data_IF_064081774938
#
_entry.id   IF_064081774938
#
_cell.length_a   1.000
_cell.length_b   1.000
_cell.length_c   1.000
_cell.angle_alpha   90.00
_cell.angle_beta   90.00
_cell.angle_gamma   90.00
#
_symmetry.space_group_name_H-M   'P 1'
#
loop_
_entity.id
_entity.type
_entity.pdbx_description
1 polymer ?
#
# COMPACT_ATOMS: atom_id res chain seq x y z
N UNK A 1 8.62 -49.32 -11.98
CA UNK A 1 7.84 -47.80 -12.21
C UNK A 1 8.02 -47.04 -10.54
N UNK A 2 9.01 -46.36 -10.41
CA UNK A 2 9.00 -45.79 -9.56
C UNK A 2 7.86 -45.47 -8.58
N UNK A 3 6.55 -45.13 -7.67
CA UNK A 3 5.89 -44.72 -7.02
C UNK A 3 6.42 -43.37 -6.17
N UNK A 4 6.50 -42.26 -6.67
CA UNK A 4 6.67 -40.73 -5.86
C UNK A 4 6.36 -41.64 -4.48
N UNK A 5 6.52 -41.19 -3.59
CA UNK A 5 6.78 -41.35 -1.91
C UNK A 5 6.19 -39.86 -1.64
N UNK A 6 5.24 -40.27 -0.92
CA UNK A 6 4.88 -38.71 0.24
C UNK A 6 6.05 -38.45 0.52
N UNK A 7 7.04 -38.43 1.04
CA UNK A 7 8.23 -38.04 1.29
C UNK A 7 8.68 -37.08 -0.37
N UNK A 8 8.68 -37.30 -1.67
CA UNK A 8 9.18 -36.76 -2.61
C UNK A 8 8.09 -35.89 -2.54
N UNK A 9 7.11 -35.52 -2.31
CA UNK A 9 5.73 -34.76 -2.84
C UNK A 9 6.14 -33.57 -1.77
N UNK A 10 7.00 -34.23 -0.29
CA UNK A 10 6.99 -32.78 0.50
C UNK A 10 8.32 -32.18 0.00
N UNK A 11 8.90 -32.97 0.06
CA UNK A 11 10.33 -32.28 -0.65
C UNK A 11 10.22 -31.46 -1.74
N UNK A 12 9.13 -31.37 -2.84
CA UNK A 12 8.72 -30.26 -3.40
C UNK A 12 8.22 -28.88 -2.69
N UNK A 13 7.12 -29.12 -1.86
CA UNK A 13 6.46 -27.90 -1.16
C UNK A 13 7.17 -27.53 -0.06
N UNK A 14 8.18 -28.00 0.45
CA UNK A 14 9.44 -27.10 1.34
C UNK A 14 10.22 -26.55 -0.02
N UNK A 15 10.58 -26.89 -0.95
CA UNK A 15 11.17 -26.11 -1.89
C UNK A 15 10.67 -25.18 -2.71
N UNK A 16 9.45 -25.40 -2.66
CA UNK A 16 8.50 -23.88 -3.26
C UNK A 16 8.50 -22.83 -2.09
N UNK A 17 7.72 -23.37 -0.84
CA UNK A 17 7.52 -22.16 0.11
C UNK A 17 8.99 -22.00 0.79
N UNK A 18 10.07 -22.48 0.07
CA UNK A 18 11.37 -21.32 0.44
C UNK A 18 12.11 -20.76 -0.48
N UNK A 19 11.14 -21.03 -1.93
CA UNK A 19 11.36 -19.61 -3.00
C UNK A 19 10.50 -18.58 -2.46
N UNK A 20 8.94 -18.93 -1.98
CA UNK A 20 8.85 -17.12 -1.84
C UNK A 20 8.38 -16.68 -0.61
N UNK A 21 9.56 -17.45 0.54
CA UNK A 21 9.33 -17.05 1.91
C UNK A 21 10.69 -15.93 1.10
N UNK A 22 11.88 -16.27 0.39
CA UNK A 22 13.10 -15.78 0.44
C UNK A 22 13.08 -14.42 -0.12
N UNK A 23 11.82 -14.37 -1.20
CA UNK A 23 11.43 -13.01 -2.02
C UNK A 23 10.80 -12.41 -1.17
N UNK A 24 9.46 -12.75 -0.57
CA UNK A 24 8.67 -11.90 0.28
C UNK A 24 9.57 -11.42 1.64
N UNK A 25 10.17 -11.65 2.14
CA UNK A 25 11.15 -11.03 3.38
C UNK A 25 12.30 -9.82 2.81
N UNK A 26 13.30 -10.21 1.56
CA UNK A 26 13.62 -9.33 0.96
C UNK A 26 12.83 -8.41 0.53
N UNK A 27 11.87 -8.19 0.03
CA UNK A 27 10.90 -7.27 -0.53
C UNK A 27 10.22 -6.65 0.77
N UNK A 28 9.98 -7.32 1.59
CA UNK A 28 9.37 -6.79 2.79
C UNK A 28 10.55 -5.57 3.30
N UNK A 29 11.69 -6.55 3.63
CA UNK A 29 12.51 -5.28 4.21
C UNK A 29 13.07 -4.08 3.41
N UNK A 30 13.06 -4.06 2.10
CA UNK A 30 13.18 -3.17 0.85
C UNK A 30 11.82 -2.14 1.38
N UNK A 31 11.13 -2.44 1.38
CA UNK A 31 9.71 -1.53 1.20
C UNK A 31 9.41 -0.89 2.34
N UNK A 32 10.28 -1.74 3.71
CA UNK A 32 10.07 -0.78 4.88
C UNK A 32 11.53 -0.09 5.07
N UNK A 33 12.44 -0.35 4.54
CA UNK A 33 13.66 0.48 4.48
C UNK A 33 13.34 1.68 3.81
N UNK A 34 12.72 1.96 2.62
CA UNK A 34 13.04 2.52 1.40
C UNK A 34 11.57 3.71 1.98
N UNK A 35 11.03 2.84 2.44
CA UNK A 35 9.33 3.63 3.20
C UNK A 35 9.91 4.64 5.06
N UNK A 36 10.92 4.32 4.48
CA UNK A 36 11.18 5.06 6.39
C UNK A 36 10.22 4.89 7.50
N UNK A 37 9.65 3.08 7.41
CA UNK A 37 8.90 3.04 8.53
C UNK A 37 7.25 3.47 8.10
N UNK A 38 6.85 4.04 6.78
CA UNK A 38 5.94 4.71 6.90
C UNK A 38 4.70 3.50 6.51
N UNK A 39 5.64 2.49 5.39
CA UNK A 39 4.67 1.47 5.34
C UNK A 39 5.24 -0.15 5.54
N UNK A 40 4.72 -0.12 6.83
CA UNK A 40 5.17 -1.53 7.06
C UNK A 40 4.57 -2.66 6.89
N UNK A 41 5.07 -3.81 6.94
CA UNK A 41 5.24 -5.18 6.70
C UNK A 41 4.91 -6.52 7.58
N UNK A 42 4.18 -6.73 8.20
CA UNK A 42 4.53 -7.77 9.77
C UNK A 42 3.66 -8.76 9.01
N UNK A 43 4.02 -10.07 9.80
CA UNK A 43 3.64 -11.56 10.03
C UNK A 43 2.93 -11.24 11.40
N UNK A 44 1.43 -11.54 11.45
CA UNK A 44 0.91 -12.03 12.89
C UNK A 44 -0.28 -12.37 12.55
N UNK A 45 -0.36 -13.38 13.49
CA UNK A 45 -1.99 -14.16 13.31
C UNK A 45 -2.78 -13.92 13.56
N UNK A 46 -3.89 -13.60 13.15
CA UNK A 46 -4.88 -12.93 13.26
C UNK A 46 -6.36 -13.74 13.11
N UNK A 47 -6.95 -14.01 14.42
CA UNK A 47 -8.28 -14.72 13.88
C UNK A 47 -9.26 -13.80 13.72
N UNK A 48 -10.63 -14.42 12.73
CA UNK A 48 -11.49 -13.74 12.75
C UNK A 48 -11.30 -13.21 10.93
N UNK A 49 -12.63 -12.46 10.75
CA UNK A 49 -12.68 -11.88 9.39
C UNK A 49 -12.88 -9.90 9.25
N UNK A 50 -12.09 -9.84 10.75
CA UNK A 50 -12.08 -8.26 11.05
C UNK A 50 -11.36 -8.05 12.40
N UNK A 51 -9.83 -7.71 12.44
CA UNK A 51 -9.37 -7.09 13.89
C UNK A 51 -10.13 -5.91 14.08
N UNK A 52 -10.11 -5.61 15.46
CA UNK A 52 -10.77 -4.83 16.05
C UNK A 52 -10.33 -4.68 17.06
N UNK A 53 -10.00 -3.02 17.46
CA UNK A 53 -9.08 -1.99 18.16
C UNK A 53 -10.40 -1.06 18.94
N UNK A 54 -10.37 -1.33 20.38
CA UNK A 54 -10.54 -0.02 21.11
C UNK A 54 -9.80 0.62 21.57
N UNK A 55 -10.87 1.58 21.18
CA UNK A 55 -9.84 3.21 21.69
C UNK A 55 -10.33 4.13 22.51
N UNK A 56 -9.84 5.20 23.55
CA UNK A 56 -10.72 6.34 23.89
C UNK A 56 -10.90 7.36 23.05
N UNK A 57 -11.78 8.46 22.86
CA UNK A 57 -12.00 9.36 21.65
C UNK A 57 -11.40 10.60 22.86
N UNK A 58 -10.84 11.24 22.45
CA UNK A 58 -10.18 12.12 22.75
C UNK A 58 -11.04 13.48 23.70
N UNK A 59 -10.90 13.65 25.01
CA UNK A 59 -11.54 14.53 25.69
C UNK A 59 -10.83 15.85 25.67
N UNK A 60 -11.24 16.81 25.01
CA UNK A 60 -11.09 17.83 24.94
C UNK A 60 -11.98 18.82 26.12
N UNK A 61 -11.54 18.93 27.54
CA UNK A 61 -11.97 19.48 28.66
C UNK A 61 -11.31 20.29 29.53
N UNK A 62 -10.65 20.89 28.96
CA UNK A 62 -9.71 22.10 29.42
C UNK A 62 -10.58 23.64 29.55
N UNK A 63 -11.27 24.06 30.21
CA UNK A 63 -11.90 25.26 30.12
C UNK A 63 -11.62 26.58 30.84
N UNK A 64 -11.95 27.24 30.88
CA UNK A 64 -11.47 28.82 31.84
C UNK A 64 -12.33 28.56 33.09
N UNK A 65 -11.35 28.62 34.05
CA UNK A 65 -12.42 28.68 35.47
C UNK A 65 -12.84 29.74 36.56
N UNK A 66 -13.59 30.16 36.74
CA UNK A 66 -14.10 31.47 37.91
C UNK A 66 -13.94 31.42 39.17
N UNK A 67 -12.87 31.37 39.49
CA UNK A 67 -12.81 31.16 41.14
C UNK A 67 -13.72 31.20 42.01
N UNK A 68 -14.85 31.85 41.80
CA UNK A 68 -15.76 32.63 42.30
C UNK A 68 -16.98 32.02 42.11
N UNK A 69 -17.29 31.69 41.21
CA UNK A 69 -18.19 30.33 40.89
C UNK A 69 -18.49 29.18 41.60
N UNK A 70 -19.91 28.88 42.10
CA UNK A 70 -19.98 27.99 42.95
C UNK A 70 -21.15 26.80 42.13
N UNK A 71 -21.41 27.50 40.29
CA UNK A 71 -22.38 26.21 39.81
C UNK A 71 -21.57 24.78 39.83
N UNK A 72 -22.94 23.93 39.89
CA UNK A 72 -22.41 22.51 38.98
C UNK A 72 -22.08 22.65 37.93
N UNK A 73 -21.04 22.33 37.59
CA UNK A 73 -20.71 21.78 36.17
C UNK A 73 -20.90 20.24 35.91
N UNK A 74 -21.41 20.04 34.91
CA UNK A 74 -22.07 18.87 34.49
C UNK A 74 -20.79 18.02 33.60
N UNK A 75 -20.37 16.63 34.45
CA UNK A 75 -18.95 16.05 34.06
C UNK A 75 -19.55 15.72 32.51
N UNK A 76 -18.64 15.38 31.72
CA UNK A 76 -18.72 15.22 30.11
C UNK A 76 -18.18 13.57 30.11
N UNK A 77 -18.98 12.43 29.87
CA UNK A 77 -18.91 11.50 29.48
C UNK A 77 -17.65 11.01 28.73
N UNK A 78 -16.47 9.90 28.91
CA UNK A 78 -15.69 9.58 28.40
C UNK A 78 -16.15 8.33 27.40
N UNK A 79 -16.22 8.59 25.93
CA UNK A 79 -16.82 7.67 24.87
C UNK A 79 -15.28 6.64 24.12
N UNK A 80 -16.17 5.60 23.74
CA UNK A 80 -14.86 4.39 23.38
C UNK A 80 -15.37 4.28 22.20
N UNK A 81 -14.34 3.94 21.09
CA UNK A 81 -14.69 3.70 19.77
C UNK A 81 -14.28 2.74 19.09
N UNK A 82 -14.06 1.91 18.07
CA UNK A 82 -13.63 0.82 17.44
C UNK A 82 -12.89 1.39 16.55
N UNK A 83 -11.68 0.79 15.83
CA UNK A 83 -11.38 1.03 15.11
C UNK A 83 -11.03 -0.57 14.17
N UNK A 84 -11.32 -0.41 13.12
CA UNK A 84 -11.82 -1.57 12.21
C UNK A 84 -11.01 -2.11 11.16
N UNK A 85 -10.16 -3.17 11.49
CA UNK A 85 -9.53 -3.44 10.05
C UNK A 85 -10.09 -4.81 9.11
N UNK A 86 -9.80 -4.33 7.74
CA UNK A 86 -10.52 -5.77 7.04
C UNK A 86 -9.12 -6.53 6.63
N UNK A 87 -10.09 -7.75 7.07
CA UNK A 87 -9.06 -9.18 6.19
C UNK A 87 -9.59 -9.56 4.96
N UNK A 88 -8.23 -9.61 4.11
CA UNK A 88 -8.84 -10.14 2.59
C UNK A 88 -8.38 -11.53 2.70
N UNK A 89 -9.00 -12.08 2.43
CA UNK A 89 -9.18 -13.31 1.58
C UNK A 89 -8.34 -13.79 0.37
N UNK A 90 -7.03 -14.45 -0.04
CA UNK A 90 -6.61 -14.19 -1.39
C UNK A 90 -6.68 -15.84 -1.48
N UNK A 91 -6.37 -16.04 -3.00
CA UNK A 91 -5.80 -17.62 -3.34
C UNK A 91 -4.94 -17.36 -4.03
N UNK A 92 -3.91 -18.14 -4.59
CA UNK A 92 -2.94 -18.45 -5.07
C UNK A 92 -3.32 -19.41 -6.57
N UNK A 93 -3.03 -18.98 -7.43
CA UNK A 93 -3.57 -20.41 -8.67
C UNK A 93 -5.12 -20.33 -8.91
N UNK A 94 -5.65 -21.44 -9.40
CA UNK A 94 -4.90 -22.52 -9.31
C UNK A 94 -4.32 -22.95 -10.54
N UNK A 95 -3.06 -23.04 -10.68
CA UNK A 95 -2.17 -23.58 -11.69
C UNK A 95 -1.92 -25.20 -12.44
N UNK A 96 -2.25 -25.46 -13.39
CA UNK A 96 -1.85 -26.74 -13.48
C UNK A 96 -0.60 -26.97 -14.59
N UNK A 97 -0.40 -28.23 -14.85
CA UNK A 97 0.78 -28.57 -15.61
C UNK A 97 0.66 -30.15 -15.81
N UNK A 98 0.89 -30.63 -17.15
CA UNK A 98 1.01 -31.97 -17.22
C UNK A 98 2.74 -32.56 -16.42
N UNK A 99 3.07 -34.11 -16.25
CA UNK A 99 4.04 -34.13 -15.99
C UNK A 99 4.91 -34.22 -16.35
N UNK A 100 4.49 -34.93 -18.23
CA UNK A 100 5.22 -34.66 -19.47
C UNK A 100 5.75 -32.89 -19.57
N UNK A 101 5.22 -31.72 -19.59
CA UNK A 101 5.95 -30.55 -19.62
C UNK A 101 6.99 -30.29 -18.69
N UNK A 102 7.06 -30.97 -17.86
CA UNK A 102 8.12 -30.81 -16.64
C UNK A 102 9.33 -31.68 -17.78
N UNK A 103 8.95 -32.88 -17.60
CA UNK A 103 10.32 -33.62 -17.90
C UNK A 103 10.99 -33.24 -19.39
N UNK A 104 10.21 -32.42 -20.40
CA UNK A 104 10.86 -31.27 -21.82
C UNK A 104 11.58 -30.35 -21.37
N UNK A 105 11.30 -29.76 -20.22
CA UNK A 105 11.94 -28.70 -19.27
C UNK A 105 13.53 -29.22 -18.90
N UNK A 106 13.54 -30.40 -18.90
CA UNK A 106 15.29 -30.74 -18.40
C UNK A 106 15.50 -30.22 -16.93
N UNK A 107 14.87 -29.80 -16.53
CA UNK A 107 15.19 -29.80 -15.26
C UNK A 107 14.51 -30.41 -14.15
N UNK A 108 15.50 -30.46 -13.14
CA UNK A 108 15.00 -31.13 -11.82
C UNK A 108 13.67 -30.41 -11.34
N UNK A 109 12.27 -31.72 -10.73
CA UNK A 109 11.47 -31.08 -10.69
C UNK A 109 11.33 -30.01 -8.75
N UNK A 110 12.65 -30.26 -8.86
CA UNK A 110 13.22 -29.36 -7.10
C UNK A 110 13.24 -28.13 -7.68
N UNK A 111 14.16 -27.83 -8.76
CA UNK A 111 14.77 -26.47 -8.99
C UNK A 111 13.38 -25.66 -9.84
N UNK A 112 12.73 -26.64 -10.92
CA UNK A 112 11.46 -26.18 -11.14
C UNK A 112 10.45 -25.38 -10.13
N UNK A 113 10.19 -26.38 -8.83
CA UNK A 113 9.27 -25.68 -7.99
C UNK A 113 9.85 -24.65 -7.40
N UNK A 114 11.14 -24.86 -6.70
CA UNK A 114 12.01 -23.33 -5.78
C UNK A 114 11.73 -21.62 -7.19
N UNK A 115 11.91 -22.17 -8.53
CA UNK A 115 11.83 -20.85 -9.46
C UNK A 115 10.46 -20.54 -9.05
N UNK A 116 9.44 -21.37 -9.46
CA UNK A 116 8.07 -20.99 -9.47
C UNK A 116 7.63 -20.32 -7.94
N UNK A 117 8.33 -20.31 -6.95
CA UNK A 117 8.18 -20.16 -5.62
C UNK A 117 8.55 -18.27 -5.72
N UNK A 118 9.67 -18.34 -6.07
CA UNK A 118 10.25 -17.08 -6.45
C UNK A 118 9.58 -16.10 -7.25
N UNK A 119 8.99 -16.37 -8.45
CA UNK A 119 8.48 -16.00 -9.03
C UNK A 119 6.98 -15.51 -8.22
N UNK A 120 6.11 -16.74 -7.85
CA UNK A 120 4.88 -16.51 -7.04
C UNK A 120 4.95 -15.00 -5.65
N UNK A 121 6.40 -15.54 -4.75
CA UNK A 121 6.80 -14.69 -4.10
C UNK A 121 6.90 -13.04 -4.59
N UNK A 122 7.66 -12.72 -5.64
CA UNK A 122 7.57 -11.63 -6.19
C UNK A 122 5.94 -11.19 -6.62
N UNK A 123 4.70 -12.00 -6.89
CA UNK A 123 3.90 -11.51 -7.17
C UNK A 123 3.11 -11.18 -5.95
N UNK A 124 2.67 -12.18 -5.32
CA UNK A 124 1.98 -11.79 -3.78
C UNK A 124 2.77 -10.43 -3.57
N UNK A 125 4.15 -10.14 -3.15
CA UNK A 125 4.91 -8.82 -2.73
C UNK A 125 4.33 -7.24 -3.22
N UNK A 126 4.06 -7.57 -4.56
CA UNK A 126 3.66 -6.87 -5.13
C UNK A 126 2.36 -6.41 -5.06
N UNK A 127 1.57 -7.31 -5.35
CA UNK A 127 -0.07 -7.22 -5.22
C UNK A 127 -0.45 -6.98 -3.20
N UNK A 128 0.50 -7.20 -2.04
CA UNK A 128 0.15 -6.52 -1.08
C UNK A 128 0.41 -5.79 -0.99
N UNK A 129 1.60 -4.47 -2.02
CA UNK A 129 1.76 -3.06 -1.54
C UNK A 129 0.67 -2.31 -2.73
N UNK A 130 0.63 -2.91 -3.52
CA UNK A 130 -0.72 -2.35 -4.56
C UNK A 130 -1.89 -2.06 -3.07
N UNK A 131 -2.43 -3.60 -2.61
CA UNK A 131 -3.60 -3.57 -1.55
C UNK A 131 -3.64 -2.20 -0.88
N UNK A 132 -2.52 -2.35 -0.29
CA UNK A 132 -1.80 -1.02 1.04
C UNK A 132 -1.94 0.21 0.61
N UNK A 133 -1.34 0.33 -0.40
CA UNK A 133 -1.51 1.43 -1.26
C UNK A 133 -2.87 2.15 -1.40
N UNK A 134 -3.73 1.19 -1.80
CA UNK A 134 -5.02 1.60 -2.47
C UNK A 134 -6.20 1.79 -1.36
N UNK A 135 -5.64 0.98 -0.40
CA UNK A 135 -6.35 1.64 1.38
C UNK A 135 -6.21 3.07 1.25
N UNK A 136 -4.35 3.21 1.53
CA UNK A 136 -4.05 5.13 1.43
C UNK A 136 -4.85 5.69 0.84
N UNK A 137 -4.52 5.51 -0.63
CA UNK A 137 -5.42 6.20 -1.42
C UNK A 137 -6.87 6.43 -1.05
N UNK A 138 -7.80 5.54 -0.96
CA UNK A 138 -8.89 5.53 -0.49
C UNK A 138 -9.35 6.34 0.62
N UNK A 139 -8.61 5.93 2.16
CA UNK A 139 -8.59 7.15 2.96
C UNK A 139 -8.30 8.33 2.85
N UNK A 140 -6.69 8.61 2.52
CA UNK A 140 -6.93 10.18 2.30
C UNK A 140 -7.63 10.61 1.44
N UNK A 141 -8.23 9.96 0.14
CA UNK A 141 -9.32 10.65 -0.76
C UNK A 141 -10.55 10.90 0.21
N UNK A 142 -11.17 10.34 1.37
CA UNK A 142 -12.11 10.31 2.03
C UNK A 142 -12.04 11.35 3.08
N UNK A 143 -10.97 11.50 4.08
CA UNK A 143 -10.85 12.38 4.81
C UNK A 143 -10.60 14.11 4.13
N UNK A 144 -11.17 14.98 4.68
CA UNK A 144 -11.33 16.28 4.44
C UNK A 144 -10.05 16.92 4.65
N UNK A 145 -9.28 18.00 4.25
CA UNK A 145 -8.78 18.23 3.99
C UNK A 145 -6.88 17.57 3.85
N UNK A 146 -7.11 16.68 3.89
CA UNK A 146 -5.88 15.36 3.62
C UNK A 146 -5.42 15.73 2.61
N UNK A 147 -6.13 16.41 1.29
CA UNK A 147 -6.17 16.34 0.04
C UNK A 147 -5.84 17.60 -0.58
N UNK A 148 -4.62 17.96 -1.11
CA UNK A 148 -4.47 18.72 -2.35
C UNK A 148 -4.34 18.28 -4.03
N UNK A 149 -5.57 18.86 -4.53
CA UNK A 149 -6.02 18.32 -5.90
C UNK A 149 -5.33 20.00 -6.66
N UNK A 150 -4.23 19.81 -7.69
CA UNK A 150 -4.05 20.52 -8.90
C UNK A 150 -3.94 20.56 -10.01
N UNK A 151 -5.65 19.25 -10.25
CA UNK A 151 -5.59 18.54 -11.77
C UNK A 151 -6.60 19.95 -12.57
N UNK A 152 -7.23 21.01 -11.70
CA UNK A 152 -7.47 21.81 -11.92
C UNK A 152 -7.08 23.38 -12.32
N UNK A 153 -5.88 23.57 -11.84
CA UNK A 153 -5.15 24.41 -11.91
C UNK A 153 -5.48 25.59 -13.27
N UNK A 154 -5.50 26.40 -13.58
CA UNK A 154 -5.16 27.44 -14.81
C UNK A 154 -4.10 26.96 -15.74
N UNK A 155 -3.23 27.10 -15.70
CA UNK A 155 -2.14 26.69 -16.51
C UNK A 155 -1.48 25.53 -16.44
N UNK A 156 -1.14 24.76 -17.17
CA UNK A 156 -0.45 23.37 -17.53
C UNK A 156 0.50 22.97 -16.52
N UNK A 157 1.34 23.83 -16.63
CA UNK A 157 2.69 23.97 -15.66
C UNK A 157 1.91 23.43 -14.29
N UNK A 158 1.08 24.30 -13.96
CA UNK A 158 1.00 23.92 -12.42
C UNK A 158 -0.09 22.84 -11.90
N UNK A 159 -0.45 21.65 -12.97
CA UNK A 159 -0.76 20.75 -12.48
C UNK A 159 -0.24 19.49 -12.41
N UNK A 160 1.00 19.86 -13.15
CA UNK A 160 2.37 18.66 -12.81
C UNK A 160 2.76 19.00 -11.11
N UNK A 161 3.18 17.64 -10.79
CA UNK A 161 3.83 17.33 -9.86
C UNK A 161 4.96 18.83 -9.86
N UNK A 162 5.39 19.40 -8.62
CA UNK A 162 6.40 19.96 -8.32
C UNK A 162 6.75 20.00 -6.83
N UNK A 163 8.27 20.56 -6.63
CA UNK A 163 8.61 21.10 -4.79
C UNK A 163 7.85 22.02 -4.58
N UNK A 164 6.94 23.05 -5.27
CA UNK A 164 6.22 23.85 -4.67
C UNK A 164 4.88 22.88 -4.33
N UNK A 165 4.09 22.15 -5.03
CA UNK A 165 3.08 21.46 -4.83
C UNK A 165 3.45 20.96 -3.49
N UNK A 166 4.42 19.93 -3.70
CA UNK A 166 4.75 18.96 -2.44
C UNK A 166 4.93 19.89 -1.14
N UNK A 167 5.59 20.88 -1.14
CA UNK A 167 5.28 21.66 0.05
C UNK A 167 4.04 22.12 0.22
N UNK A 168 2.95 22.59 -0.47
CA UNK A 168 2.11 23.48 0.25
C UNK A 168 1.57 22.08 0.55
N UNK A 169 1.33 20.84 0.26
CA UNK A 169 0.77 19.44 0.70
C UNK A 169 0.84 19.41 1.64
N UNK A 170 2.49 19.30 2.16
CA UNK A 170 2.79 19.10 3.68
C UNK A 170 2.49 20.69 4.71
N UNK A 171 2.27 21.76 4.08
CA UNK A 171 1.51 22.25 4.73
C UNK A 171 -0.08 22.44 5.35
N UNK A 172 -0.52 21.27 5.08
CA UNK A 172 -1.89 20.60 5.54
C UNK A 172 -1.47 20.40 6.67
N UNK A 173 -0.55 19.14 7.13
CA UNK A 173 0.21 19.12 8.41
C UNK A 173 0.22 20.36 9.05
N UNK A 174 0.02 21.59 9.11
CA UNK A 174 0.42 22.91 9.69
C UNK A 174 1.72 22.42 10.87
N UNK A 175 1.98 22.51 11.99
CA UNK A 175 2.80 22.51 12.84
C UNK A 175 3.63 21.37 12.69
N UNK A 176 3.19 19.79 12.86
CA UNK A 176 3.10 18.72 12.32
C UNK A 176 4.06 18.18 11.16
N UNK A 177 3.53 18.97 10.38
CA UNK A 177 4.61 18.67 8.75
C UNK A 177 5.54 17.81 9.26
N UNK A 178 6.70 17.89 10.12
CA UNK A 178 7.71 16.99 10.32
C UNK A 178 7.29 15.42 10.88
N UNK A 179 6.05 14.86 10.89
CA UNK A 179 5.97 13.93 11.26
C UNK A 179 5.53 12.83 9.86
N UNK A 180 5.46 13.49 8.72
CA UNK A 180 5.82 12.63 7.24
C UNK A 180 7.14 12.45 7.20
N UNK A 181 6.94 11.14 6.80
CA UNK A 181 8.30 10.53 7.00
C UNK A 181 8.74 10.32 5.43
N UNK A 182 8.23 9.60 4.64
CA UNK A 182 8.55 9.13 3.36
C UNK A 182 7.04 9.96 2.48
N UNK A 183 7.96 10.05 1.03
CA UNK A 183 6.91 10.33 0.16
C UNK A 183 6.78 8.96 -0.77
N UNK A 184 5.36 8.44 -1.24
CA UNK A 184 4.82 7.31 -2.17
C UNK A 184 4.55 7.81 -3.21
N UNK A 185 5.18 7.70 -4.41
CA UNK A 185 4.55 8.15 -5.75
C UNK A 185 4.77 7.42 -6.64
N UNK A 186 4.34 6.83 -7.97
CA UNK A 186 4.41 6.48 -9.59
C UNK A 186 5.67 7.18 -10.34
N UNK A 187 6.30 6.15 -10.90
CA UNK A 187 7.91 6.24 -11.65
C UNK A 187 7.20 7.59 -12.58
N UNK A 188 6.41 7.74 -12.73
CA UNK A 188 6.05 8.65 -14.32
C UNK A 188 6.28 9.87 -13.14
N UNK A 189 5.50 10.05 -11.48
CA UNK A 189 5.31 10.84 -10.87
C UNK A 189 6.90 11.37 -10.61
N UNK A 190 7.61 10.73 -10.31
CA UNK A 190 8.94 10.86 -10.08
C UNK A 190 9.41 11.35 -10.74
N UNK A 191 9.58 10.92 -12.24
CA UNK A 191 10.34 11.28 -13.60
C UNK A 191 9.90 12.62 -14.38
N UNK A 192 8.47 13.54 -13.76
CA UNK A 192 8.16 14.55 -14.00
C UNK A 192 8.86 15.53 -13.09
N UNK A 193 8.92 14.79 -11.73
CA UNK A 193 9.65 16.05 -10.58
C UNK A 193 11.13 16.24 -10.57
N UNK A 194 11.70 15.06 -11.50
CA UNK A 194 12.96 15.23 -11.62
C UNK A 194 13.16 16.16 -12.80
N UNK A 195 12.53 16.00 -14.25
CA UNK A 195 12.70 16.88 -14.97
C UNK A 195 12.11 18.31 -14.99
N UNK A 196 11.40 18.66 -14.27
CA UNK A 196 10.93 20.03 -13.67
C UNK A 196 12.29 20.89 -12.72
N UNK A 197 12.62 19.87 -12.16
CA UNK A 197 14.12 20.62 -11.50
C UNK A 197 14.85 20.75 -12.35
N UNK A 198 15.07 19.85 -13.86
CA UNK A 198 16.68 20.12 -14.59
C UNK A 198 16.18 21.28 -15.32
N UNK A 199 14.60 21.33 -15.43
CA UNK A 199 14.42 22.86 -16.56
C UNK A 199 14.57 23.72 -15.59
N UNK A 200 14.32 23.93 -14.44
CA UNK A 200 13.85 25.42 -13.27
C UNK A 200 15.92 25.79 -13.28
N UNK A 201 16.76 24.87 -13.48
CA UNK A 201 18.28 25.06 -13.18
C UNK A 201 19.06 25.50 -14.43
N UNK A 202 18.28 25.66 -15.47
CA UNK A 202 18.93 25.41 -16.85
C UNK A 202 19.18 27.09 -17.50
N UNK A 203 18.64 28.02 -16.70
CA UNK A 203 18.78 29.61 -17.02
C UNK A 203 20.13 30.23 -16.20
N UNK A 204 21.26 29.80 -16.88
CA UNK A 204 22.57 30.70 -17.21
C UNK A 204 23.40 30.82 -15.56
N UNK A 205 24.21 30.67 -15.26
CA UNK A 205 25.25 30.22 -14.81
C UNK A 205 25.45 29.08 -13.45
N UNK A 206 26.04 28.10 -13.68
CA UNK A 206 27.20 27.41 -12.53
C UNK A 206 26.01 26.25 -11.59
N UNK A 207 27.49 25.54 -11.78
CA UNK A 207 26.91 24.33 -10.79
C UNK A 207 25.76 23.27 -11.25
N UNK A 208 25.67 22.68 -12.16
CA UNK A 208 24.62 21.77 -12.12
C UNK A 208 24.78 20.83 -11.40
N UNK A 209 24.73 20.68 -9.80
CA UNK A 209 24.83 19.65 -9.22
C UNK A 209 23.66 18.59 -9.48
N UNK A 210 23.86 17.34 -10.45
CA UNK A 210 22.59 16.23 -10.96
C UNK A 210 23.22 15.28 -10.06
N UNK A 211 23.47 15.50 -8.46
CA UNK A 211 23.68 14.26 -7.98
C UNK A 211 22.71 14.53 -6.51
N UNK A 212 21.82 13.64 -6.42
CA UNK A 212 21.04 13.78 -4.44
C UNK A 212 19.54 14.33 -5.00
N UNK A 213 18.67 13.34 -5.01
CA UNK A 213 16.94 12.89 -5.36
C UNK A 213 16.65 14.23 -3.73
N UNK A 214 17.41 14.51 -3.47
CA UNK A 214 16.89 14.96 -1.74
C UNK A 214 16.27 16.37 -1.91
N UNK A 215 16.88 16.91 -2.76
CA UNK A 215 16.26 18.34 -3.29
C UNK A 215 15.10 18.55 -3.51
N UNK A 216 14.03 18.06 -4.31
CA UNK A 216 13.52 17.83 -5.13
C UNK A 216 12.01 17.18 -3.78
N UNK A 217 12.51 16.22 -2.98
CA UNK A 217 11.55 15.71 -2.33
C UNK A 217 11.56 16.31 -0.88
N UNK A 218 12.02 17.68 -0.66
CA UNK A 218 12.29 18.65 0.23
C UNK A 218 12.88 17.68 1.56
N UNK A 219 13.52 16.76 1.32
CA UNK A 219 14.64 16.11 2.45
C UNK A 219 13.87 14.71 2.39
N UNK A 220 12.95 14.41 1.92
CA UNK A 220 12.07 13.00 2.47
C UNK A 220 12.69 11.99 1.76
N UNK A 221 12.71 10.87 1.88
CA UNK A 221 12.59 9.71 1.29
C UNK A 221 11.59 9.89 0.60
N UNK A 222 11.66 8.89 -1.34
CA UNK A 222 10.96 8.63 -1.99
C UNK A 222 10.56 6.91 -2.04
N UNK A 223 9.44 6.55 -1.87
CA UNK A 223 9.29 5.35 -2.84
C UNK A 223 8.32 5.47 -3.37
N UNK A 224 9.14 4.74 -4.99
CA UNK A 224 8.72 4.73 -6.25
C UNK A 224 8.21 3.38 -6.14
N UNK A 225 7.29 3.59 -7.02
CA UNK A 225 6.19 2.21 -7.39
C UNK A 225 5.72 2.47 -8.09
N UNK A 226 5.72 1.60 -9.00
CA UNK A 226 4.29 1.46 -10.57
C UNK A 226 3.50 0.47 -10.16
N UNK A 227 2.95 0.69 -8.89
CA UNK A 227 1.46 0.74 -8.62
C UNK A 227 0.50 1.21 -9.08
N UNK A 228 -0.76 0.46 -9.83
CA UNK A 228 -1.85 1.09 -10.21
C UNK A 228 -2.84 1.96 -9.56
N UNK A 229 -2.54 1.79 -7.98
CA UNK A 229 -3.27 2.36 -7.03
C UNK A 229 -2.98 4.03 -6.73
N UNK A 230 -1.78 4.41 -7.73
CA UNK A 230 -0.89 5.65 -7.50
C UNK A 230 -1.52 6.30 -8.42
N UNK A 231 -2.19 5.73 -9.69
CA UNK A 231 -2.08 6.04 -11.21
C UNK A 231 -3.33 5.96 -11.66
N UNK A 232 -3.77 6.36 -12.22
CA UNK A 232 -5.49 6.43 -12.73
C UNK A 232 -5.25 7.00 -14.42
N UNK A 233 -5.47 6.17 -15.54
CA UNK A 233 -5.00 6.54 -16.55
C UNK A 233 -6.49 7.85 -17.39
N UNK A 234 -7.52 7.12 -16.88
CA UNK A 234 -9.21 8.18 -17.08
C UNK A 234 -9.93 8.13 -15.91
N UNK A 235 -9.80 9.30 -15.24
CA UNK A 235 -10.06 8.96 -13.83
C UNK A 235 -11.55 9.82 -13.98
N UNK A 236 -11.81 10.38 -15.26
CA UNK A 236 -13.32 10.71 -15.61
C UNK A 236 -14.39 9.61 -16.19
N UNK A 237 -13.49 8.59 -16.66
CA UNK A 237 -14.16 7.41 -17.95
C UNK A 237 -14.78 7.46 -18.67
N UNK A 238 -14.46 9.43 -19.24
CA UNK A 238 -15.15 9.74 -20.18
C UNK A 238 -14.04 9.71 -21.59
N UNK A 239 -13.02 8.76 -21.38
CA UNK A 239 -11.86 8.78 -22.49
C UNK A 239 -11.11 9.94 -23.04
N UNK A 240 -11.12 10.89 -22.51
CA UNK A 240 -9.99 12.52 -22.61
C UNK A 240 -8.47 12.07 -21.97
N UNK A 241 -8.01 10.91 -21.66
CA UNK A 241 -6.78 10.62 -21.71
C UNK A 241 -5.83 11.67 -20.56
N UNK A 242 -6.73 12.22 -20.12
CA UNK A 242 -6.02 13.28 -18.85
C UNK A 242 -6.18 12.35 -17.62
N UNK A 243 -4.46 11.42 -17.56
CA UNK A 243 -4.54 10.56 -16.51
C UNK A 243 -3.82 11.60 -15.21
N UNK A 244 -4.23 11.19 -14.20
CA UNK A 244 -3.60 11.44 -12.71
C UNK A 244 -2.84 10.63 -12.35
N UNK A 245 -2.40 11.66 -11.44
CA UNK A 245 -1.51 10.68 -10.39
C UNK A 245 -1.53 10.94 -8.93
N UNK A 246 -1.34 9.91 -7.66
CA UNK A 246 -1.85 10.04 -6.30
C UNK A 246 -0.51 10.01 -5.79
N UNK A 247 0.17 10.97 -5.34
CA UNK A 247 1.55 11.46 -4.80
C UNK A 247 1.29 11.46 -2.94
N UNK A 248 1.53 10.28 -2.36
CA UNK A 248 1.39 9.97 -0.84
C UNK A 248 2.45 10.89 0.55
N UNK A 249 1.97 11.57 1.16
CA UNK A 249 3.11 11.91 2.33
C UNK A 249 2.60 11.21 3.18
N UNK A 250 3.50 10.15 3.94
CA UNK A 250 3.19 9.29 4.78
C UNK A 250 3.68 9.52 6.14
N UNK A 251 2.48 9.21 6.90
CA UNK A 251 3.63 9.39 8.19
C UNK A 251 3.62 7.86 9.32
N UNK A 252 4.59 8.11 10.09
CA UNK A 252 5.02 6.74 10.50
C UNK A 252 4.12 5.83 10.83
N UNK A 253 4.51 4.46 10.22
CA UNK A 253 3.13 3.28 10.60
C UNK A 253 2.10 3.78 10.11
N UNK A 254 2.02 4.51 8.87
CA UNK A 254 0.67 4.79 8.21
C UNK A 254 -0.27 3.65 7.56
N UNK A 255 0.67 3.13 6.92
CA UNK A 255 -0.11 1.82 6.38
C UNK A 255 0.90 0.27 6.91
N UNK A 256 -0.17 -0.69 7.72
CA UNK A 256 0.48 -1.87 8.14
C UNK A 256 -0.21 -2.93 7.08
N UNK A 257 0.51 -3.64 6.39
CA UNK A 257 0.05 -4.42 5.93
C UNK A 257 0.62 -6.24 6.54
N UNK A 258 -0.01 -6.74 7.15
CA UNK A 258 0.04 -7.67 8.37
C UNK A 258 -0.45 -9.24 7.64
N UNK A 259 0.23 -9.90 7.05
CA UNK A 259 -0.02 -11.46 6.72
C UNK A 259 -0.72 -12.29 8.10
N UNK A 260 -2.11 -12.41 7.97
CA UNK A 260 -2.65 -12.57 9.06
C UNK A 260 -3.47 -13.99 9.38
N UNK A 261 -3.05 -14.95 8.38
CA UNK A 261 -2.65 -16.54 7.88
C UNK A 261 -1.80 -16.81 7.42
N UNK A 262 -1.35 -17.70 7.78
CA UNK A 262 0.02 -18.95 7.19
C UNK A 262 -0.33 -19.26 5.74
N UNK A 263 0.80 -19.54 5.15
CA UNK A 263 0.03 -19.33 3.32
C UNK A 263 -0.13 -21.03 3.54
N UNK A 264 -1.08 -21.63 3.34
CA UNK A 264 -1.51 -22.96 2.80
C UNK A 264 -1.23 -23.37 1.07
N UNK A 265 0.02 -24.30 1.00
CA UNK A 265 -0.41 -24.61 -0.54
C UNK A 265 -0.62 -25.51 -0.35
N UNK A 266 -1.29 -26.52 -1.49
CA UNK A 266 -1.23 -27.67 -1.75
C UNK A 266 -1.07 -27.86 -3.12
N UNK A 267 -0.46 -29.15 -3.79
CA UNK A 267 -0.11 -29.96 -4.90
C UNK A 267 -0.88 -31.13 -4.91
N UNK A 268 -1.81 -31.23 -5.47
CA UNK A 268 -3.08 -32.04 -6.19
C UNK A 268 -2.53 -32.28 -7.62
N UNK A 269 -2.34 -33.77 -7.60
CA UNK A 269 -2.38 -35.22 -8.95
C UNK A 269 -3.54 -35.53 -9.17
N UNK A 270 -4.39 -34.97 -10.33
CA UNK A 270 -5.95 -35.56 -11.13
C UNK A 270 -5.27 -36.65 -12.09
N UNK A 271 -5.86 -38.11 -11.45
CA UNK A 271 -6.10 -39.16 -12.65
C UNK A 271 -7.31 -38.87 -13.43
N UNK A 272 -6.99 -39.87 -14.53
CA UNK A 272 -8.62 -39.80 -14.94
C UNK A 272 -8.61 -39.53 -16.13
N UNK A 273 -7.60 -38.08 -16.86
CA UNK A 273 -7.42 -37.25 -18.05
C UNK A 273 -6.42 -38.25 -18.62
N UNK A 274 -6.42 -37.80 -19.86
CA UNK A 274 -5.52 -37.88 -21.16
C UNK A 274 -4.03 -38.10 -20.57
N UNK A 275 -3.73 -37.41 -19.86
CA UNK A 275 -2.82 -37.34 -19.43
C UNK A 275 -2.39 -36.74 -17.86
N UNK A 276 -1.57 -37.25 -16.70
CA UNK A 276 -1.40 -37.27 -15.20
C UNK A 276 -1.08 -35.57 -15.12
N UNK A 277 -2.24 -35.02 -14.89
CA UNK A 277 -2.11 -32.93 -14.21
C UNK A 277 -2.21 -33.30 -12.96
N UNK A 278 -0.99 -32.23 -12.87
CA UNK A 278 -0.75 -31.58 -11.63
C UNK A 278 -1.37 -30.62 -11.31
N UNK A 279 -2.06 -29.85 -9.93
CA UNK A 279 -2.92 -28.46 -9.91
C UNK A 279 -1.92 -28.01 -8.19
N UNK A 280 -1.47 -27.22 -8.10
CA UNK A 280 -1.38 -26.45 -7.44
C UNK A 280 -1.80 -25.32 -7.18
N UNK A 281 -2.36 -25.33 -5.76
CA UNK A 281 -3.14 -23.79 -5.01
C UNK A 281 -2.83 -23.52 -4.22
N UNK A 282 -2.93 -22.13 -3.91
CA UNK A 282 -3.21 -21.83 -2.46
C UNK A 282 -3.19 -20.90 -1.75
N UNK A 283 -3.43 -20.64 -0.82
CA UNK A 283 -4.99 -19.85 -0.07
C UNK A 283 -3.40 -18.97 1.21
N UNK A 284 -3.97 -17.49 1.34
CA UNK A 284 -3.64 -16.91 2.63
C UNK A 284 -4.49 -15.72 2.71
N UNK A 285 -3.93 -15.05 3.61
CA UNK A 285 -4.59 -13.75 4.09
C UNK A 285 -4.06 -12.43 4.68
N UNK A 286 -4.43 -11.35 3.97
CA UNK A 286 -3.78 -9.79 4.29
C UNK A 286 -4.78 -9.38 5.04
N UNK A 287 -4.46 -8.46 6.31
CA UNK A 287 -5.34 -7.69 6.82
C UNK A 287 -4.23 -6.13 6.71
N UNK A 288 -4.91 -5.44 6.21
CA UNK A 288 -4.61 -4.07 5.48
C UNK A 288 -5.23 -2.73 6.81
N UNK A 289 -4.40 -2.06 7.43
CA UNK A 289 -4.38 -1.45 8.91
C UNK A 289 -4.02 -0.03 8.36
N UNK A 290 -5.25 1.03 8.51
CA UNK A 290 -4.35 1.98 8.41
C UNK A 290 -4.89 3.20 9.23
N UNK A 291 -3.92 3.78 9.85
CA UNK A 291 -3.98 4.65 10.87
C UNK A 291 -5.01 6.31 10.81
N UNK A 292 -5.75 5.33 11.78
CA UNK A 292 -6.38 6.76 12.03
C UNK A 292 -7.82 6.54 11.51
N UNK A 293 -7.81 5.59 10.33
CA UNK A 293 -9.02 5.28 10.14
C UNK A 293 -9.84 3.42 10.54
N UNK A 294 -10.70 3.72 10.37
CA UNK A 294 -11.98 2.17 10.22
C UNK A 294 -12.72 1.83 9.36
N UNK A 295 -12.54 0.41 8.76
CA UNK A 295 -13.18 0.01 7.80
C UNK A 295 -14.70 -0.10 8.07
N UNK A 296 -16.04 -0.01 7.50
CA UNK A 296 -17.11 -0.28 7.47
C UNK A 296 -17.97 -0.52 6.40
N UNK A 297 -17.19 -1.55 5.54
CA UNK A 297 -17.50 -1.91 4.40
C UNK A 297 -17.71 -3.58 5.15
N UNK A 298 -17.81 -4.56 3.86
CA UNK A 298 -18.40 -5.72 4.39
C UNK A 298 -16.99 -7.04 4.25
N UNK A 299 -17.43 -7.95 5.62
CA UNK A 299 -16.41 -8.74 5.36
C UNK A 299 -15.58 -9.32 4.28
N UNK A 300 -14.40 -10.05 4.39
CA UNK A 300 -13.60 -10.31 3.23
C UNK A 300 -13.46 -9.45 1.97
N UNK A 301 -13.36 -8.29 2.06
CA UNK A 301 -13.21 -7.15 0.86
C UNK A 301 -11.98 -7.59 -0.08
N UNK A 302 -12.95 -7.57 -1.25
CA UNK A 302 -12.29 -7.43 -2.28
C UNK A 302 -11.35 -6.11 -3.04
N UNK A 303 -10.20 -6.07 -3.67
CA UNK A 303 -9.57 -4.87 -3.91
C UNK A 303 -10.19 -3.46 -4.51
N UNK A 304 -11.17 -3.38 -5.05
CA UNK A 304 -12.24 -2.49 -5.54
C UNK A 304 -12.94 -2.32 -4.18
N UNK A 305 -13.73 -2.79 -3.20
CA UNK A 305 -14.24 -2.86 -1.62
C UNK A 305 -13.12 -1.71 -0.65
N UNK A 306 -11.71 -2.17 -0.91
CA UNK A 306 -10.85 -1.37 -0.17
C UNK A 306 -10.14 0.04 -1.04
N UNK A 307 -10.44 0.37 -2.34
CA UNK A 307 -10.34 1.40 -2.60
C UNK A 307 -11.65 2.03 -2.67
N UNK A 308 -12.54 1.66 -2.70
CA UNK A 308 -13.79 2.58 -2.12
C UNK A 308 -13.67 3.15 -1.03
N UNK A 309 -13.41 4.92 -1.35
CA UNK A 309 -13.23 5.57 -0.20
C UNK A 309 -14.37 5.29 1.01
N UNK A 310 -15.65 5.60 0.40
CA UNK A 310 -16.70 5.38 1.16
C UNK A 310 -16.98 4.19 2.06
N UNK A 311 -15.88 3.17 2.24
CA UNK A 311 -16.11 2.39 3.33
C UNK A 311 -15.21 2.65 4.18
N UNK A 312 -14.43 3.81 4.20
CA UNK A 312 -13.33 3.93 5.43
C UNK A 312 -13.86 5.45 5.96
N UNK A 313 -14.11 4.89 7.56
CA UNK A 313 -14.27 6.21 8.28
C UNK A 313 -13.05 6.96 8.95
N UNK A 314 -12.85 7.96 8.89
CA UNK A 314 -11.64 8.33 9.51
C UNK A 314 -12.41 8.97 11.12
N UNK A 315 -11.57 8.53 11.85
CA UNK A 315 -11.95 8.75 13.46
C UNK A 315 -10.67 9.19 14.23
N UNK A 316 -9.96 10.04 13.43
CA UNK A 316 -9.43 11.54 13.98
C UNK A 316 -9.95 12.65 13.62
N UNK A 317 -10.39 13.94 14.85
CA UNK A 317 -10.80 15.21 14.54
C UNK A 317 -9.85 15.64 13.82
N UNK A 318 -8.52 15.63 14.16
CA UNK A 318 -7.38 16.62 13.63
C UNK A 318 -6.30 16.11 12.36
N UNK A 319 -6.46 16.07 11.24
CA UNK A 319 -5.99 16.38 10.46
C UNK A 319 -4.46 15.73 10.55
N UNK A 320 -3.80 16.27 12.05
CA UNK A 320 -2.62 16.12 12.57
C UNK A 320 -2.24 14.75 12.77
N UNK A 321 -3.26 14.42 13.27
CA UNK A 321 -3.32 12.97 13.66
C UNK A 321 -3.55 11.68 13.18
N UNK A 322 -3.92 12.17 11.79
CA UNK A 322 -3.75 11.21 10.50
C UNK A 322 -2.77 10.67 10.09
N UNK A 323 -3.14 9.49 9.01
CA UNK A 323 -2.07 8.87 8.17
C UNK A 323 -1.02 9.69 7.33
N UNK A 324 -1.06 10.93 7.24
CA UNK A 324 -0.68 11.49 6.00
C UNK A 324 -1.69 12.42 5.16
N UNK A 325 -0.61 12.93 3.91
CA UNK A 325 -1.37 14.30 2.92
C UNK A 325 -1.42 13.34 1.75
N UNK A 326 -2.16 13.74 0.75
CA UNK A 326 -2.29 13.26 0.10
C UNK A 326 -1.86 14.15 -1.26
N UNK A 327 -1.21 14.46 -2.60
CA UNK A 327 -1.30 15.54 -3.06
C UNK A 327 -1.76 14.79 -4.78
N UNK A 328 -2.65 15.32 -5.72
CA UNK A 328 -3.65 14.98 -6.56
C UNK A 328 -3.06 15.57 -7.85
N UNK A 329 -2.20 15.66 -8.80
CA UNK A 329 -2.03 15.97 -10.11
C UNK A 329 -2.25 15.16 -11.11
N UNK A 330 -1.75 15.87 -12.36
CA UNK A 330 -1.61 15.33 -13.66
C UNK A 330 -0.61 14.76 -14.53
N UNK A 331 -0.61 13.80 -15.04
CA UNK A 331 1.32 13.26 -15.75
C UNK A 331 1.11 15.08 -16.84
N UNK A 332 2.53 15.27 -17.20
CA UNK A 332 3.00 15.76 -17.73
C UNK A 332 2.79 15.81 -19.56
N UNK A 333 2.87 14.05 -19.78
CA UNK A 333 2.63 13.30 -20.98
C UNK A 333 1.33 13.50 -21.06
N UNK A 334 -0.14 13.60 -20.20
CA UNK A 334 -1.30 14.32 -19.81
C UNK A 334 -1.75 15.40 -20.34
N UNK A 335 -1.40 16.20 -20.69
CA UNK A 335 -1.87 17.73 -20.83
C UNK A 335 -1.83 18.14 -22.51
#
# INVERSE_FOLDING_TARGET
MATSTKADVVIYNEEYFSGIIEVVEQYADDVNTQSNGAVNYVTESLKGDFEKRSFWDLSTGVTDRDPTDVADVTPTGLSQNELISPKMNMRIGPFQATLDQFRKLGETPETMSFVLGQQMGAEIAVEWLNRGLTAATACLSKAAGTQSDITAEAADADKVISSKALNRTLGLMGDRRNRVVAWVMHSGAFTDLTEGQIVDKLPGNSDIILYGGITASLGLPVLVTDSPALYDVDPGGDGSNASETYILGLTEDAVRMIESEDRAIELSTVLGKANILRILQGEMALTVRMKGFSYSGSASPNLAAIGTSSNWDSVFTDIKSGPGVMLKCRTAGSL
#
